data_IF_849791038387
#
_entry.id   IF_849791038387
#
_cell.length_a   1.000
_cell.length_b   1.000
_cell.length_c   1.000
_cell.angle_alpha   90.00
_cell.angle_beta   90.00
_cell.angle_gamma   90.00
#
_symmetry.space_group_name_H-M   'P 1'
#
loop_
_entity.id
_entity.type
_entity.pdbx_description
1 polymer ?
#
# COMPACT_ATOMS: atom_id res chain seq x y z
N UNK A 1 -19.60 -6.77 -41.56
CA UNK A 1 -18.94 -7.67 -41.04
C UNK A 1 -19.78 -8.20 -39.45
N UNK A 2 -21.14 -8.81 -39.36
CA UNK A 2 -22.10 -8.95 -38.13
C UNK A 2 -21.19 -8.59 -37.03
N UNK A 3 -22.48 -7.77 -35.98
CA UNK A 3 -22.05 -6.98 -35.02
C UNK A 3 -21.45 -7.95 -34.23
N UNK A 4 -22.06 -9.31 -34.05
CA UNK A 4 -22.08 -10.47 -32.94
C UNK A 4 -20.15 -11.30 -33.46
N UNK A 5 -19.88 -10.65 -34.46
CA UNK A 5 -18.61 -11.27 -34.77
C UNK A 5 -17.60 -10.44 -34.17
N UNK A 6 -18.05 -9.17 -34.10
CA UNK A 6 -16.86 -8.17 -33.75
C UNK A 6 -16.80 -8.44 -32.54
N UNK A 7 -17.74 -8.51 -31.06
CA UNK A 7 -18.24 -8.57 -30.35
C UNK A 7 -17.16 -10.15 -29.71
N UNK A 8 -17.54 -11.27 -30.83
CA UNK A 8 -16.66 -11.71 -30.34
C UNK A 8 -15.06 -12.23 -30.60
N UNK A 9 -14.29 -11.62 -31.50
CA UNK A 9 -13.48 -11.32 -31.17
C UNK A 9 -12.78 -10.02 -30.20
N UNK A 10 -13.36 -9.32 -30.01
CA UNK A 10 -12.99 -8.36 -28.48
C UNK A 10 -12.80 -9.36 -27.66
N UNK A 11 -13.67 -9.97 -26.85
CA UNK A 11 -14.27 -11.15 -26.49
C UNK A 11 -12.40 -12.56 -26.37
N UNK A 12 -12.46 -12.65 -27.03
CA UNK A 12 -11.22 -13.38 -27.69
C UNK A 12 -10.20 -13.12 -27.34
N UNK A 13 -9.74 -11.45 -27.98
CA UNK A 13 -8.34 -10.83 -27.23
C UNK A 13 -8.21 -10.79 -26.58
N UNK A 14 -9.31 -10.26 -25.31
CA UNK A 14 -9.23 -10.35 -24.06
C UNK A 14 -8.86 -11.21 -23.12
N UNK A 15 -9.41 -12.31 -23.53
CA UNK A 15 -9.11 -13.67 -23.19
C UNK A 15 -7.59 -14.21 -22.97
N UNK A 16 -7.63 -13.95 -24.42
CA UNK A 16 -5.85 -14.64 -24.60
C UNK A 16 -5.01 -13.66 -23.96
N UNK A 17 -5.42 -12.20 -23.58
CA UNK A 17 -4.38 -11.42 -23.24
C UNK A 17 -4.31 -12.04 -21.48
N UNK A 18 -5.30 -11.92 -21.10
CA UNK A 18 -5.43 -12.37 -19.45
C UNK A 18 -5.16 -13.99 -19.33
N UNK A 19 -4.88 -14.88 -20.37
CA UNK A 19 -4.60 -16.04 -20.19
C UNK A 19 -2.70 -15.62 -20.35
N UNK A 20 -1.99 -14.85 -21.22
CA UNK A 20 -0.50 -14.82 -21.12
C UNK A 20 0.01 -13.64 -19.84
N UNK A 21 -1.37 -13.06 -19.79
CA UNK A 21 -1.04 -12.37 -18.31
C UNK A 21 -0.99 -13.10 -17.06
N UNK A 22 -1.48 -14.11 -16.85
CA UNK A 22 -1.21 -15.00 -15.70
C UNK A 22 -0.27 -15.72 -15.84
N UNK A 23 -0.38 -16.17 -17.09
CA UNK A 23 1.18 -17.62 -17.38
C UNK A 23 2.47 -16.55 -16.98
N UNK A 24 2.47 -15.20 -18.19
CA UNK A 24 3.71 -14.42 -17.31
C UNK A 24 4.10 -13.84 -15.68
N UNK A 25 2.70 -13.77 -15.20
CA UNK A 25 3.05 -13.29 -13.55
C UNK A 25 3.56 -14.99 -12.94
N UNK A 26 2.76 -15.95 -12.90
CA UNK A 26 2.96 -17.37 -12.92
C UNK A 26 4.72 -17.58 -12.89
N UNK A 27 5.25 -17.52 -14.09
CA UNK A 27 6.40 -17.41 -14.24
C UNK A 27 7.56 -16.41 -13.73
N UNK A 28 7.20 -15.25 -13.84
CA UNK A 28 7.76 -14.13 -13.34
C UNK A 28 7.83 -14.08 -11.85
N UNK A 29 7.07 -15.20 -11.33
CA UNK A 29 6.95 -14.77 -9.48
C UNK A 29 7.65 -15.41 -8.72
N UNK A 30 8.65 -14.06 -8.10
CA UNK A 30 9.68 -14.15 -7.30
C UNK A 30 9.53 -14.89 -5.87
N UNK A 31 9.65 -16.34 -5.71
CA UNK A 31 9.70 -16.97 -4.49
C UNK A 31 10.71 -16.88 -3.68
N UNK A 32 12.05 -16.48 -4.00
CA UNK A 32 13.09 -16.01 -3.12
C UNK A 32 12.80 -14.86 -2.82
N UNK A 33 12.63 -14.09 -2.09
CA UNK A 33 13.07 -12.99 -1.61
C UNK A 33 13.79 -13.04 -0.71
N UNK A 34 15.14 -12.60 -1.11
CA UNK A 34 15.88 -12.69 0.00
C UNK A 34 15.72 -11.42 0.79
N UNK A 35 16.28 -11.70 2.81
CA UNK A 35 15.29 -10.64 3.85
C UNK A 35 16.71 -9.27 3.50
N UNK A 36 15.99 -8.57 2.74
CA UNK A 36 16.47 -7.17 3.35
C UNK A 36 17.23 -6.95 4.27
N UNK A 37 18.55 -6.92 3.98
CA UNK A 37 19.91 -6.97 5.22
C UNK A 37 19.79 -6.05 5.88
N UNK A 38 18.88 -5.11 6.16
CA UNK A 38 18.12 -4.35 7.58
C UNK A 38 17.59 -4.27 8.28
N UNK A 39 16.39 -5.25 8.03
CA UNK A 39 15.15 -5.77 9.00
C UNK A 39 15.56 -6.57 10.00
N UNK A 40 17.07 -6.68 10.33
CA UNK A 40 16.91 -7.51 11.43
C UNK A 40 16.72 -6.94 12.77
N UNK A 41 15.95 -7.07 13.55
CA UNK A 41 15.29 -5.96 14.39
C UNK A 41 14.48 -4.65 14.42
N UNK A 42 14.05 -4.59 13.13
CA UNK A 42 13.30 -3.82 12.94
C UNK A 42 11.85 -4.11 12.38
N UNK A 43 10.90 -3.25 12.88
CA UNK A 43 9.67 -3.96 12.33
C UNK A 43 8.67 -2.99 12.59
N UNK A 44 7.47 -2.71 11.57
CA UNK A 44 6.39 -1.94 11.89
C UNK A 44 4.96 -2.24 12.22
N UNK A 45 4.37 -1.64 13.56
CA UNK A 45 3.11 -2.94 13.81
C UNK A 45 1.97 -1.56 14.16
N UNK A 46 1.12 -1.90 13.99
CA UNK A 46 0.07 -1.05 13.98
C UNK A 46 -0.38 -0.86 15.69
N UNK A 47 -0.59 0.32 16.42
CA UNK A 47 -0.83 0.09 17.73
C UNK A 47 -2.03 1.23 18.07
N UNK A 48 -2.30 1.39 18.95
CA UNK A 48 -3.35 2.17 19.64
C UNK A 48 -2.65 2.98 20.85
N UNK A 49 -3.25 3.97 20.62
CA UNK A 49 -2.33 4.80 21.58
C UNK A 49 -3.41 4.55 23.40
N UNK A 50 -3.49 4.35 24.28
CA UNK A 50 -3.74 4.09 25.23
C UNK A 50 -4.22 5.59 26.50
N UNK A 51 -2.91 6.31 26.01
CA UNK A 51 -2.21 7.55 27.34
C UNK A 51 -1.46 8.12 26.50
N UNK A 52 -1.08 9.65 26.56
CA UNK A 52 -0.55 10.37 26.56
C UNK A 52 0.23 10.95 27.97
N UNK A 53 1.42 10.27 28.18
CA UNK A 53 2.29 10.48 29.94
C UNK A 53 2.79 12.00 29.69
N UNK A 54 3.30 12.25 28.75
CA UNK A 54 4.11 13.85 28.96
C UNK A 54 3.56 14.42 27.28
N UNK A 55 3.05 15.42 27.13
CA UNK A 55 3.04 16.24 25.89
C UNK A 55 4.15 17.22 25.78
N UNK A 56 4.14 17.66 24.09
CA UNK A 56 5.50 18.31 23.96
C UNK A 56 5.07 19.69 23.84
N UNK A 57 3.46 20.07 23.50
CA UNK A 57 3.38 21.52 23.68
C UNK A 57 3.71 22.43 24.15
N UNK A 58 4.80 23.49 24.24
CA UNK A 58 4.70 24.44 25.07
C UNK A 58 4.17 25.60 25.48
N UNK A 59 4.62 25.95 26.44
CA UNK A 59 3.25 27.62 26.57
C UNK A 59 2.85 28.31 26.02
N UNK A 60 4.09 28.39 24.62
CA UNK A 60 3.80 29.58 24.07
C UNK A 60 3.02 28.91 22.66
N UNK A 61 2.27 27.68 22.71
CA UNK A 61 1.66 27.55 22.12
C UNK A 61 1.86 26.37 20.45
N UNK A 62 3.66 26.38 20.79
CA UNK A 62 4.73 25.68 20.04
C UNK A 62 4.46 24.29 20.35
N UNK A 63 4.84 23.34 19.63
CA UNK A 63 5.05 21.85 20.16
C UNK A 63 6.71 22.30 19.99
N UNK A 64 7.41 21.01 20.65
CA UNK A 64 8.95 20.96 20.90
C UNK A 64 9.54 19.82 21.39
N UNK A 65 9.90 18.43 20.27
CA UNK A 65 10.75 17.34 21.18
C UNK A 65 9.62 16.25 20.90
N UNK A 66 9.73 15.45 22.07
CA UNK A 66 9.00 14.14 21.64
C UNK A 66 7.68 14.15 22.61
N UNK A 67 6.75 13.93 22.00
CA UNK A 67 5.19 13.28 23.35
C UNK A 67 5.65 11.52 23.63
N UNK A 68 5.70 11.30 24.79
CA UNK A 68 5.72 10.36 25.40
C UNK A 68 4.78 9.65 26.10
N UNK A 69 4.57 8.19 24.68
CA UNK A 69 2.82 7.98 25.04
C UNK A 69 3.27 6.58 25.67
N UNK A 70 2.09 6.66 25.99
CA UNK A 70 1.80 4.32 26.16
C UNK A 70 1.16 3.86 24.82
N UNK A 71 0.99 3.14 24.13
CA UNK A 71 0.70 2.17 22.93
C UNK A 71 0.41 0.80 23.60
N UNK A 72 -0.96 0.36 22.93
CA UNK A 72 -0.95 -0.93 22.45
C UNK A 72 -0.66 -1.38 21.73
N UNK A 73 -0.33 -2.72 21.16
CA UNK A 73 0.38 -2.89 20.01
C UNK A 73 -0.88 -3.84 19.40
N UNK A 74 -1.52 -4.10 18.39
CA UNK A 74 -2.59 -4.24 18.12
C UNK A 74 -2.38 -5.18 16.90
N UNK A 75 -0.86 -5.53 16.08
CA UNK A 75 -0.54 -6.02 15.05
C UNK A 75 0.86 -6.79 15.57
N UNK A 76 1.79 -7.84 14.52
CA UNK A 76 2.81 -8.54 14.94
C UNK A 76 2.70 -9.31 15.91
N UNK A 77 3.94 -9.52 16.36
CA UNK A 77 4.94 -10.93 17.42
C UNK A 77 4.77 -10.03 19.07
N UNK A 78 4.12 -8.83 19.41
CA UNK A 78 3.71 -8.40 20.62
C UNK A 78 2.51 -8.15 20.65
N UNK A 79 1.71 -8.75 19.77
CA UNK A 79 0.38 -8.47 19.68
C UNK A 79 -0.57 -8.47 21.22
N UNK A 80 -1.09 -6.79 21.77
CA UNK A 80 -1.90 -6.65 23.30
C UNK A 80 -0.59 -6.30 24.21
N UNK A 81 0.13 -6.44 23.98
CA UNK A 81 1.61 -5.75 24.76
C UNK A 81 1.18 -4.20 24.80
N UNK A 82 1.92 -3.84 26.04
CA UNK A 82 1.19 -1.63 26.22
C UNK A 82 2.98 -1.63 26.32
N UNK A 83 3.41 -0.79 25.45
CA UNK A 83 4.74 -0.55 25.06
C UNK A 83 5.06 0.80 25.32
N UNK A 84 5.72 1.55 26.19
CA UNK A 84 6.47 3.08 26.16
C UNK A 84 6.87 2.85 24.97
N UNK A 85 6.23 4.45 24.29
CA UNK A 85 6.54 5.15 22.83
C UNK A 85 6.54 6.31 22.92
N UNK A 86 7.64 7.04 21.79
CA UNK A 86 8.12 8.32 21.85
C UNK A 86 7.43 8.28 20.21
N UNK A 87 6.91 10.12 20.29
CA UNK A 87 6.44 10.43 18.97
C UNK A 87 7.06 11.92 18.85
N UNK A 88 7.74 12.13 17.83
CA UNK A 88 8.45 13.34 17.91
C UNK A 88 7.32 14.27 16.87
N UNK A 89 7.73 15.52 17.21
CA UNK A 89 6.97 16.33 16.35
C UNK A 89 7.52 16.68 15.09
N UNK A 90 7.16 16.07 14.14
CA UNK A 90 7.12 16.61 12.83
C UNK A 90 6.35 15.35 11.57
N UNK A 91 6.39 15.82 10.23
CA UNK A 91 5.24 15.12 9.49
C UNK A 91 5.86 14.01 8.65
N UNK A 92 7.30 13.91 9.67
CA UNK A 92 8.54 12.74 8.28
C UNK A 92 8.09 11.41 9.53
N UNK A 93 8.71 11.82 10.18
CA UNK A 93 8.55 10.94 11.63
C UNK A 93 7.71 11.19 12.79
N UNK A 94 6.70 11.09 13.13
CA UNK A 94 5.89 11.44 14.25
C UNK A 94 4.37 11.76 13.96
N UNK A 95 3.40 12.30 14.99
CA UNK A 95 2.46 12.59 14.90
C UNK A 95 2.28 12.89 16.17
N UNK A 96 1.41 14.31 15.99
CA UNK A 96 0.53 14.65 17.37
C UNK A 96 -0.74 13.16 17.52
N UNK A 97 -0.19 12.98 18.64
CA UNK A 97 -0.95 11.73 19.34
C UNK A 97 -1.29 12.33 20.21
N UNK A 98 -3.43 11.39 20.22
CA UNK A 98 -4.39 11.62 21.28
C UNK A 98 -4.53 10.29 21.43
N UNK A 99 -5.24 10.26 22.69
CA UNK A 99 -6.27 8.94 23.68
C UNK A 99 -6.80 8.38 22.67
N UNK A 100 -6.73 7.07 22.30
CA UNK A 100 -7.29 6.32 21.05
C UNK A 100 -7.11 6.55 19.93
N UNK A 101 -6.03 7.32 19.44
CA UNK A 101 -5.32 7.31 18.17
C UNK A 101 -5.27 5.70 17.50
N UNK A 102 -5.06 5.25 16.32
CA UNK A 102 -5.01 4.25 15.76
C UNK A 102 -3.45 5.11 15.33
N UNK A 103 -2.27 4.00 15.47
CA UNK A 103 -0.81 4.74 14.74
C UNK A 103 0.10 3.40 14.48
N UNK A 104 0.76 3.81 13.43
CA UNK A 104 1.99 2.69 12.57
C UNK A 104 3.07 3.25 13.93
N UNK A 105 3.70 2.41 14.61
CA UNK A 105 4.82 2.30 15.38
C UNK A 105 6.35 2.05 14.52
N UNK A 106 7.55 2.14 14.33
CA UNK A 106 8.52 1.62 14.07
C UNK A 106 9.13 1.01 15.97
N UNK A 107 9.57 0.03 15.35
CA UNK A 107 9.79 -0.80 16.68
C UNK A 107 11.41 -1.21 15.93
N UNK A 108 12.44 -1.54 17.03
CA UNK A 108 13.58 -1.64 16.82
C UNK A 108 14.11 -2.49 18.43
N UNK A 109 14.50 -3.77 18.16
CA UNK A 109 14.37 -4.63 18.99
C UNK A 109 15.79 -5.24 19.18
N UNK A 110 16.80 -4.81 20.42
CA UNK A 110 18.27 -5.15 20.53
C UNK A 110 18.17 -6.02 21.71
N UNK A 111 18.26 -7.18 21.52
CA UNK A 111 18.81 -7.96 22.94
C UNK A 111 17.31 -7.59 23.96
N UNK A 112 17.24 -7.38 25.58
CA UNK A 112 15.93 -7.24 26.01
C UNK A 112 15.78 -5.96 25.85
N UNK A 113 16.18 -4.97 24.84
CA UNK A 113 15.85 -3.21 25.19
C UNK A 113 14.50 -2.96 23.69
N UNK A 114 13.19 -3.15 24.27
CA UNK A 114 12.17 -2.35 22.87
C UNK A 114 11.99 -0.92 22.33
N UNK A 115 13.04 -0.38 21.69
CA UNK A 115 12.30 0.84 21.49
C UNK A 115 11.67 1.70 20.34
N UNK A 116 10.47 1.54 20.91
CA UNK A 116 9.37 2.02 19.66
C UNK A 116 8.86 3.67 19.93
N UNK A 117 8.86 3.83 18.47
CA UNK A 117 8.83 5.25 18.10
C UNK A 117 7.37 5.33 17.02
N UNK A 118 6.34 6.19 17.51
CA UNK A 118 5.53 6.55 16.45
C UNK A 118 5.92 6.53 15.08
N UNK A 119 5.77 5.98 14.33
CA UNK A 119 6.10 6.52 12.72
C UNK A 119 4.77 7.45 11.97
N UNK A 120 3.67 7.02 12.10
CA UNK A 120 2.34 7.79 12.04
C UNK A 120 1.16 7.08 12.13
N UNK A 121 0.18 8.19 12.20
CA UNK A 121 -0.95 7.82 12.39
C UNK A 121 -1.31 6.92 11.24
N UNK A 122 -2.43 5.85 11.49
CA UNK A 122 -3.33 5.29 10.63
C UNK A 122 -4.08 5.73 9.87
N UNK A 123 -3.82 6.00 8.47
CA UNK A 123 -4.82 6.53 7.83
C UNK A 123 -5.57 5.70 6.51
N UNK A 124 -4.89 4.47 7.15
CA UNK A 124 -5.79 3.26 6.05
C UNK A 124 -7.08 3.30 5.75
N UNK A 125 -7.68 3.36 6.80
CA UNK A 125 -9.12 3.63 6.50
C UNK A 125 -9.98 5.30 5.60
N UNK A 126 -8.85 6.15 6.15
CA UNK A 126 -9.50 7.20 5.60
C UNK A 126 -9.25 7.65 4.24
N UNK A 127 -8.40 6.96 3.74
CA UNK A 127 -7.64 6.65 2.47
C UNK A 127 -8.30 5.80 1.95
N UNK A 128 -8.47 4.46 2.01
CA UNK A 128 -9.75 3.27 1.58
C UNK A 128 -10.95 4.03 1.57
N UNK A 129 -11.66 4.73 2.18
CA UNK A 129 -12.64 5.50 1.84
C UNK A 129 -13.20 6.78 0.58
N UNK A 130 -11.59 7.24 0.75
CA UNK A 130 -11.15 7.68 -0.57
C UNK A 130 -11.37 7.32 -2.10
N UNK A 131 -10.26 5.99 -2.04
CA UNK A 131 -10.44 5.34 -3.11
C UNK A 131 -12.05 5.18 -3.19
N UNK A 132 -12.30 4.00 -2.59
CA UNK A 132 -13.89 3.82 -2.74
C UNK A 132 -14.68 5.16 -3.48
N UNK A 133 -14.94 5.98 -2.69
CA UNK A 133 -15.91 6.96 -3.12
C UNK A 133 -15.31 7.73 -4.34
N UNK A 134 -13.60 7.42 -5.14
CA UNK A 134 -13.50 7.57 -6.31
C UNK A 134 -13.92 6.54 -7.53
N UNK A 135 -13.91 5.60 -7.03
CA UNK A 135 -13.93 4.14 -7.58
C UNK A 135 -15.95 4.62 -8.11
N UNK A 136 -16.30 4.71 -6.72
CA UNK A 136 -18.02 4.74 -6.91
C UNK A 136 -18.69 6.16 -8.25
N UNK A 137 -17.53 7.18 -8.04
CA UNK A 137 -17.96 8.50 -8.98
C UNK A 137 -18.02 8.12 -10.51
N UNK A 138 -16.53 7.53 -10.68
CA UNK A 138 -16.27 6.72 -12.27
C UNK A 138 -17.46 6.08 -12.62
N UNK A 139 -17.73 5.02 -11.54
CA UNK A 139 -18.77 4.14 -12.07
C UNK A 139 -20.48 5.08 -12.49
N UNK A 140 -20.60 6.27 -11.35
CA UNK A 140 -21.41 6.92 -11.86
C UNK A 140 -21.58 7.87 -12.72
N UNK A 141 -20.50 8.77 -12.65
CA UNK A 141 -20.60 9.31 -13.61
C UNK A 141 -19.83 8.98 -15.49
N UNK A 142 -19.45 7.91 -15.16
CA UNK A 142 -19.50 6.98 -16.97
C UNK A 142 -20.41 6.08 -16.95
N UNK A 143 -21.00 5.37 -16.09
CA UNK A 143 -22.18 4.20 -16.19
C UNK A 143 -21.34 3.19 -16.54
N UNK A 144 -21.92 2.47 -17.59
CA UNK A 144 -20.93 1.18 -18.17
C UNK A 144 -19.53 1.28 -18.80
N UNK A 145 -19.43 2.76 -18.92
CA UNK A 145 -17.77 3.07 -19.68
C UNK A 145 -17.02 3.44 -18.47
N UNK A 146 -17.74 3.64 -17.25
CA UNK A 146 -17.10 3.78 -15.82
C UNK A 146 -16.65 2.44 -15.51
N UNK A 147 -17.12 1.60 -15.61
CA UNK A 147 -17.03 0.39 -14.82
C UNK A 147 -15.54 -0.16 -15.62
N UNK A 148 -15.89 -0.06 -17.08
CA UNK A 148 -14.79 -0.91 -18.12
C UNK A 148 -13.65 -0.36 -17.45
N UNK A 149 -13.67 1.43 -17.51
CA UNK A 149 -12.69 2.27 -16.75
C UNK A 149 -11.61 1.78 -15.29
N UNK A 150 -12.45 1.49 -14.61
CA UNK A 150 -12.15 1.49 -13.24
C UNK A 150 -11.35 -0.45 -13.22
N UNK A 151 -12.30 -1.49 -14.26
CA UNK A 151 -11.60 -2.58 -14.54
C UNK A 151 -10.19 -2.52 -14.90
N UNK A 152 -10.26 -1.72 -15.68
CA UNK A 152 -8.82 -1.49 -16.71
C UNK A 152 -7.66 -0.72 -15.74
N UNK A 153 -8.20 -0.14 -14.81
CA UNK A 153 -7.20 0.70 -13.79
C UNK A 153 -6.83 -0.42 -12.86
N UNK A 154 -8.10 -1.46 -12.35
CA UNK A 154 -7.16 -2.59 -11.72
C UNK A 154 -6.16 -3.37 -12.33
N UNK A 155 -6.37 -3.58 -13.58
CA UNK A 155 -5.83 -4.68 -14.25
C UNK A 155 -3.98 -3.94 -15.01
N UNK A 156 -4.21 -2.34 -14.81
CA UNK A 156 -2.67 -1.49 -14.76
C UNK A 156 -2.15 -1.95 -13.31
N UNK A 157 -2.66 -1.51 -12.32
CA UNK A 157 -2.33 -1.97 -10.91
C UNK A 157 -1.78 -3.36 -11.08
N UNK A 158 -2.80 -4.05 -11.37
CA UNK A 158 -1.75 -5.69 -10.42
C UNK A 158 -1.04 -5.98 -11.98
N UNK A 159 -0.93 -5.48 -13.00
CA UNK A 159 0.24 -5.54 -13.72
C UNK A 159 1.56 -4.87 -13.34
N UNK A 160 1.33 -3.83 -12.74
CA UNK A 160 2.74 -3.51 -11.94
C UNK A 160 3.15 -4.60 -10.90
N UNK A 161 2.38 -5.07 -10.23
CA UNK A 161 2.83 -5.82 -8.62
C UNK A 161 3.37 -7.37 -9.14
N UNK A 162 2.71 -7.85 -10.57
CA UNK A 162 3.17 -9.40 -10.91
C UNK A 162 3.77 -9.22 -12.08
N UNK A 163 4.17 -8.25 -12.58
CA UNK A 163 4.99 -8.04 -14.20
C UNK A 163 6.02 -7.76 -13.51
N UNK A 164 5.58 -5.90 -13.59
CA UNK A 164 6.88 -5.37 -13.85
C UNK A 164 7.87 -5.16 -12.36
N UNK A 165 7.16 -5.13 -11.15
CA UNK A 165 8.13 -5.34 -10.38
C UNK A 165 8.89 -6.49 -10.72
N UNK A 166 8.42 -7.76 -10.50
CA UNK A 166 8.93 -8.67 -10.58
C UNK A 166 10.60 -9.30 -11.72
N UNK A 167 9.69 -8.35 -12.80
CA UNK A 167 11.11 -8.22 -14.37
C UNK A 167 12.29 -7.30 -13.57
N UNK A 168 11.77 -6.41 -13.23
CA UNK A 168 12.59 -5.45 -12.43
C UNK A 168 14.02 -6.42 -11.03
N UNK A 169 12.70 -7.18 -10.65
CA UNK A 169 13.79 -7.93 -9.78
C UNK A 169 14.55 -8.82 -10.57
N UNK A 170 14.55 -9.07 -11.78
CA UNK A 170 14.97 -10.06 -12.41
C UNK A 170 16.60 -9.86 -13.18
N UNK A 171 16.40 -8.10 -13.04
CA UNK A 171 17.55 -7.57 -13.36
C UNK A 171 17.34 -6.75 -15.18
N UNK A 172 15.91 -6.99 -15.30
CA UNK A 172 15.27 -6.43 -17.08
C UNK A 172 15.42 -5.15 -16.70
N UNK A 173 15.65 -4.47 -17.54
CA UNK A 173 15.81 -2.55 -17.59
C UNK A 173 14.14 -2.21 -17.41
N UNK A 174 14.23 -1.19 -16.35
CA UNK A 174 12.63 -0.51 -16.42
C UNK A 174 12.13 0.04 -17.09
N UNK A 175 13.15 0.29 -17.93
CA UNK A 175 12.43 1.28 -19.23
C UNK A 175 11.77 0.61 -20.66
N UNK A 176 12.53 -0.65 -20.44
CA UNK A 176 11.58 -1.85 -21.61
C UNK A 176 10.80 -2.43 -20.59
N UNK A 177 10.91 -2.65 -19.70
CA UNK A 177 9.39 -3.09 -18.63
C UNK A 177 8.30 -2.34 -18.86
N UNK A 178 8.69 -1.01 -18.33
CA UNK A 178 7.56 -0.43 -18.81
C UNK A 178 6.89 -0.03 -19.76
N UNK A 179 7.42 -0.21 -20.92
CA UNK A 179 7.31 -0.10 -22.40
C UNK A 179 6.07 -1.12 -22.99
N UNK A 180 7.00 -1.74 -22.85
CA UNK A 180 5.70 -3.53 -22.19
C UNK A 180 4.37 -3.35 -22.09
N UNK A 181 4.46 -3.34 -20.59
CA UNK A 181 3.47 -3.42 -19.53
C UNK A 181 2.65 -2.16 -20.22
N UNK A 182 3.01 -0.74 -20.25
CA UNK A 182 1.99 0.05 -20.89
C UNK A 182 1.24 -0.48 -22.52
N UNK A 183 2.01 -1.20 -23.57
CA UNK A 183 1.60 -1.32 -24.83
C UNK A 183 0.13 -2.63 -24.56
N UNK A 184 0.54 -3.38 -23.83
CA UNK A 184 -0.33 -4.74 -22.57
C UNK A 184 -1.37 -4.44 -22.13
N UNK A 185 -1.34 -3.01 -21.14
CA UNK A 185 -2.76 -2.74 -20.55
C UNK A 185 -3.41 -1.64 -21.42
N UNK A 186 -2.65 -0.78 -22.62
CA UNK A 186 -3.47 -0.29 -23.24
C UNK A 186 -4.27 -0.80 -24.29
N UNK A 187 -3.94 -1.96 -24.81
CA UNK A 187 -4.18 -3.16 -25.38
C UNK A 187 -5.92 -4.02 -24.73
N UNK A 188 -5.21 -4.17 -23.44
CA UNK A 188 -6.53 -4.58 -22.61
C UNK A 188 -7.73 -3.17 -22.32
N UNK A 189 -7.20 -2.26 -22.17
CA UNK A 189 -7.84 -1.48 -21.78
C UNK A 189 -9.07 -0.75 -23.32
N UNK A 190 -7.94 -0.50 -24.52
CA UNK A 190 -8.94 -0.37 -25.44
C UNK A 190 -10.00 -1.06 -25.87
N UNK A 191 -9.95 -2.68 -25.90
CA UNK A 191 -10.64 -3.83 -25.63
C UNK A 191 -11.94 -4.15 -25.17
N UNK A 192 -12.10 -3.68 -24.09
CA UNK A 192 -12.62 -3.51 -22.80
C UNK A 192 -14.13 -2.56 -22.86
#
# INVERSE_FOLDING_TARGET
MSDKKQVVVKAVVVVICIAAFIFAADRLRVTDKEPIVTTLGYSYENARVIEVVEDNLSPDGIRVGYQRLKVQLTSGEYRGEVVDATSAEGNLFGAVCEKGDSVVVHMSVSGSSKNVSVYSKDRIVAVAAFVGIFLLLICIIGGKNGVKSVVGLVFTFVSIFMIYIPLIYRGFSPFWAAVIITIITTIVTMYL
#
